data_IF_019382891163
#
_entry.id   IF_019382891163
#
_cell.length_a   1.000
_cell.length_b   1.000
_cell.length_c   1.000
_cell.angle_alpha   90.00
_cell.angle_beta   90.00
_cell.angle_gamma   90.00
#
_symmetry.space_group_name_H-M   'P 1'
#
loop_
_entity.id
_entity.type
_entity.pdbx_description
1 polymer ?
#
# COMPACT_ATOMS: atom_id res chain seq x y z
N UNK A 1 -27.55 -10.04 20.25
CA UNK A 1 -26.55 -10.84 19.46
C UNK A 1 -25.58 -9.91 19.62
N UNK A 2 -24.21 -10.25 20.43
CA UNK A 2 -23.08 -10.05 20.62
C UNK A 2 -22.51 -9.93 19.32
N UNK A 3 -21.82 -8.90 18.93
CA UNK A 3 -21.02 -9.01 17.48
C UNK A 3 -19.42 -9.56 17.70
N UNK A 4 -19.21 -10.61 17.50
CA UNK A 4 -17.92 -11.17 18.14
C UNK A 4 -17.40 -9.97 17.12
N UNK A 5 -16.64 -8.80 17.73
CA UNK A 5 -15.43 -8.30 17.11
C UNK A 5 -14.14 -9.36 16.98
N UNK A 6 -14.10 -9.72 15.66
CA UNK A 6 -13.05 -10.42 15.00
C UNK A 6 -11.48 -9.16 15.29
N UNK A 7 -10.91 -9.29 16.51
CA UNK A 7 -9.42 -9.42 16.68
C UNK A 7 -8.91 -10.13 15.70
N UNK A 8 -8.68 -9.72 14.45
CA UNK A 8 -7.45 -10.81 14.17
C UNK A 8 -5.95 -10.46 14.76
N UNK A 9 -5.77 -11.97 15.29
CA UNK A 9 -4.38 -12.05 16.49
C UNK A 9 -3.21 -10.56 15.13
N UNK A 10 -2.84 -10.07 16.01
CA UNK A 10 -1.70 -8.98 16.17
C UNK A 10 -0.62 -10.31 14.51
N UNK A 11 -0.29 -9.65 13.50
CA UNK A 11 0.79 -10.54 12.79
C UNK A 11 2.00 -10.22 13.66
N UNK A 12 2.49 -11.55 13.65
CA UNK A 12 4.13 -11.85 14.52
C UNK A 12 4.96 -10.88 13.91
N UNK A 13 5.88 -9.83 14.78
CA UNK A 13 7.14 -9.09 13.99
C UNK A 13 8.05 -9.74 13.87
N UNK A 14 8.46 -9.82 12.43
CA UNK A 14 9.87 -11.06 12.80
C UNK A 14 10.97 -9.90 13.38
N UNK A 15 11.64 -11.36 14.60
CA UNK A 15 12.65 -11.16 15.14
C UNK A 15 14.09 -10.33 14.33
N UNK A 16 14.36 -10.19 13.23
CA UNK A 16 15.13 -9.73 12.64
C UNK A 16 14.73 -8.42 12.41
N UNK A 17 13.35 -7.92 12.23
CA UNK A 17 12.93 -6.48 12.16
C UNK A 17 13.59 -6.19 13.50
N UNK A 18 13.59 -6.55 14.38
CA UNK A 18 13.46 -6.04 15.85
C UNK A 18 14.74 -5.60 16.29
N UNK A 19 15.81 -6.09 15.78
CA UNK A 19 17.41 -6.13 15.88
C UNK A 19 17.62 -5.59 14.90
N UNK A 20 17.24 -5.08 13.94
CA UNK A 20 17.58 -4.05 12.58
C UNK A 20 16.99 -2.31 13.39
N UNK A 21 16.06 -2.86 14.54
CA UNK A 21 15.30 -1.39 14.95
C UNK A 21 14.51 -1.02 14.09
N UNK A 22 13.68 -2.03 12.95
CA UNK A 22 12.27 -1.41 12.89
C UNK A 22 11.69 -1.37 13.66
N UNK A 23 10.25 -0.36 12.95
CA UNK A 23 9.43 0.32 13.94
C UNK A 23 8.10 -0.62 13.39
N UNK A 24 7.08 -0.87 14.59
CA UNK A 24 5.71 -1.92 13.78
C UNK A 24 4.50 -0.55 14.51
N UNK A 25 3.65 -0.30 13.87
CA UNK A 25 2.51 0.19 14.81
C UNK A 25 1.63 -0.54 15.32
N UNK A 26 0.65 0.14 16.44
CA UNK A 26 -0.37 -0.99 16.99
C UNK A 26 -1.03 -2.08 15.94
N UNK A 27 -1.30 -1.68 14.33
CA UNK A 27 -2.03 -2.44 13.67
C UNK A 27 -0.78 -3.54 13.04
N UNK A 28 0.35 -3.33 13.40
CA UNK A 28 1.39 -4.69 12.39
C UNK A 28 2.13 -4.01 11.27
N UNK A 29 1.64 -2.66 10.88
CA UNK A 29 2.45 -1.93 9.67
C UNK A 29 3.41 -1.56 10.30
N UNK A 30 5.01 -1.69 9.00
CA UNK A 30 6.12 -0.75 9.06
C UNK A 30 5.62 0.56 9.33
N UNK A 31 6.18 1.67 10.44
CA UNK A 31 6.43 2.56 10.31
C UNK A 31 7.51 3.25 8.81
N UNK A 32 7.70 4.48 8.66
CA UNK A 32 8.31 4.79 7.64
C UNK A 32 9.63 4.81 7.74
N UNK A 33 10.68 4.31 7.65
CA UNK A 33 11.93 3.18 7.64
C UNK A 33 12.56 3.99 5.98
N UNK A 34 13.49 4.63 5.93
CA UNK A 34 14.43 5.00 5.02
C UNK A 34 14.53 4.08 3.87
N UNK A 35 15.08 2.83 4.50
CA UNK A 35 15.38 1.77 3.42
C UNK A 35 13.91 1.21 2.51
N UNK A 36 13.36 0.96 3.27
CA UNK A 36 11.96 0.35 2.84
C UNK A 36 11.14 1.78 2.06
N UNK A 37 11.40 2.58 2.61
CA UNK A 37 10.20 3.77 2.13
C UNK A 37 11.00 4.85 2.04
N UNK A 38 12.07 5.01 0.37
CA UNK A 38 12.58 5.99 0.05
C UNK A 38 11.97 7.31 -0.84
N UNK A 39 10.29 7.03 -0.59
CA UNK A 39 9.83 7.83 -1.57
C UNK A 39 8.68 8.31 -0.74
N UNK A 40 8.54 8.14 0.68
CA UNK A 40 7.46 8.70 1.90
C UNK A 40 8.16 10.13 2.03
N UNK A 41 6.53 11.14 2.18
CA UNK A 41 6.97 12.90 1.89
C UNK A 41 6.78 12.94 0.44
N UNK A 42 6.69 12.20 -0.12
CA UNK A 42 6.87 12.32 -1.88
C UNK A 42 5.56 12.28 -2.33
N UNK A 43 5.12 12.92 -3.22
CA UNK A 43 3.58 13.09 -4.28
C UNK A 43 3.68 11.64 -4.59
N UNK A 44 2.45 11.04 -4.99
CA UNK A 44 2.25 10.14 -5.96
C UNK A 44 2.54 10.79 -7.26
N UNK A 45 3.20 9.73 -8.13
CA UNK A 45 3.21 10.35 -9.56
C UNK A 45 2.01 9.11 -10.24
N UNK A 46 2.10 9.62 -11.47
CA UNK A 46 0.72 8.94 -11.94
C UNK A 46 0.92 7.84 -12.14
N UNK A 47 1.82 7.22 -12.62
CA UNK A 47 2.18 6.00 -12.54
C UNK A 47 1.86 5.07 -11.38
N UNK A 48 2.69 5.83 -9.95
CA UNK A 48 2.31 5.29 -8.58
C UNK A 48 0.19 4.78 -8.33
N UNK A 49 -0.57 5.63 -8.90
CA UNK A 49 -2.00 6.04 -8.82
C UNK A 49 -2.35 4.83 -9.87
N UNK A 50 -2.00 4.75 -10.42
CA UNK A 50 -1.95 3.67 -11.82
C UNK A 50 -1.94 2.08 -11.11
N UNK A 51 -0.49 2.01 -10.57
CA UNK A 51 -0.11 0.66 -10.02
C UNK A 51 -1.33 0.70 -8.87
N UNK A 52 -0.77 1.46 -7.75
CA UNK A 52 -1.63 1.21 -6.74
C UNK A 52 -3.37 0.78 -6.92
N UNK A 53 -3.65 1.63 -7.83
CA UNK A 53 -5.35 1.70 -8.09
C UNK A 53 -5.61 0.02 -8.92
N UNK A 54 -4.51 -0.20 -9.53
CA UNK A 54 -4.66 -1.83 -10.54
C UNK A 54 -4.03 -2.90 -9.20
N UNK A 55 -3.62 -2.85 -8.11
CA UNK A 55 -2.61 -3.98 -7.50
C UNK A 55 -3.56 -3.85 -6.18
N UNK A 56 -4.62 -2.86 -5.63
CA UNK A 56 -4.56 -2.98 -4.27
C UNK A 56 -5.64 -3.59 -3.92
N UNK A 57 -6.18 -4.15 -4.82
CA UNK A 57 -7.50 -4.99 -4.29
C UNK A 57 -7.01 -6.72 -4.67
N UNK A 58 -5.94 -6.62 -5.61
CA UNK A 58 -5.17 -8.21 -5.36
C UNK A 58 -4.17 -8.55 -4.45
N UNK A 59 -3.22 -7.85 -4.24
CA UNK A 59 -2.00 -7.97 -3.68
C UNK A 59 -2.31 -7.76 -2.41
N UNK A 60 -1.10 -7.64 -1.31
CA UNK A 60 -0.91 -7.33 -0.32
C UNK A 60 -0.48 -5.73 -0.53
N UNK A 61 -1.58 -5.29 0.77
CA UNK A 61 -0.29 -3.35 1.26
C UNK A 61 0.98 -3.81 1.70
N UNK A 62 1.48 -4.51 2.15
CA UNK A 62 2.88 -4.63 2.26
C UNK A 62 3.74 -4.63 1.19
N UNK A 63 3.40 -5.39 0.35
CA UNK A 63 4.31 -5.45 -1.48
C UNK A 63 4.03 -4.26 -1.98
N UNK A 64 2.71 -3.76 -2.09
CA UNK A 64 2.28 -2.19 -2.09
C UNK A 64 3.39 -1.36 -1.62
N UNK A 65 3.39 -1.41 -0.62
CA UNK A 65 4.24 -0.60 0.50
C UNK A 65 6.18 -0.15 -0.56
N UNK A 66 6.28 -1.57 0.00
CA UNK A 66 7.85 -1.87 -1.13
C UNK A 66 7.92 -1.21 -2.86
N UNK A 67 6.89 -1.46 -3.05
CA UNK A 67 7.07 -1.37 -4.46
C UNK A 67 7.01 0.06 -5.25
N UNK A 68 6.20 1.03 -4.28
CA UNK A 68 5.61 2.50 -4.14
C UNK A 68 6.70 3.39 -3.06
N UNK A 69 7.26 2.55 -2.62
CA UNK A 69 8.37 2.91 -1.26
C UNK A 69 7.75 3.74 -0.65
N UNK A 70 6.62 3.87 0.07
CA UNK A 70 5.67 4.52 0.73
C UNK A 70 5.31 3.55 2.09
N UNK A 71 4.88 4.38 3.01
CA UNK A 71 4.34 3.30 4.27
C UNK A 71 2.74 2.59 3.73
N UNK A 72 2.28 1.57 4.64
CA UNK A 72 1.67 1.04 4.04
C UNK A 72 -0.07 1.65 4.92
N UNK A 73 0.27 2.72 5.79
CA UNK A 73 -0.38 3.37 6.05
C UNK A 73 -0.73 4.46 4.96
N UNK A 74 0.22 5.17 4.53
CA UNK A 74 0.09 6.01 3.11
C UNK A 74 -0.58 5.51 2.30
N UNK A 75 -0.37 4.10 1.50
CA UNK A 75 -0.77 3.47 0.24
C UNK A 75 -2.35 2.98 0.44
N UNK A 76 -2.81 2.64 2.27
CA UNK A 76 -4.21 2.54 2.03
C UNK A 76 -5.16 4.50 2.34
N UNK A 77 -4.52 5.06 2.80
CA UNK A 77 -5.52 6.62 3.18
C UNK A 77 -5.61 6.79 1.65
N UNK A 78 -4.29 6.44 0.66
CA UNK A 78 -4.06 7.04 -0.57
C UNK A 78 -5.24 6.30 -1.10
N UNK A 79 -5.46 5.57 -1.15
CA UNK A 79 -6.57 4.40 -2.15
C UNK A 79 -7.86 4.90 -1.30
N UNK A 80 -8.17 4.88 -0.05
CA UNK A 80 -9.47 5.07 0.18
C UNK A 80 -10.00 6.24 -0.20
N UNK A 81 -9.04 7.83 -0.31
CA UNK A 81 -9.42 8.58 -0.98
C UNK A 81 -9.53 8.28 -2.34
N UNK A 82 -8.84 7.79 -3.35
CA UNK A 82 -9.32 7.71 -4.48
C UNK A 82 -10.88 7.04 -4.88
N UNK A 83 -11.01 6.20 -4.09
CA UNK A 83 -12.07 5.28 -3.65
C UNK A 83 -12.99 6.63 -3.72
N UNK A 84 -13.11 7.30 -2.51
CA UNK A 84 -14.29 8.06 -2.19
C UNK A 84 -14.59 9.09 -3.25
N UNK A 85 -13.34 9.80 -4.10
CA UNK A 85 -13.18 10.59 -5.23
C UNK A 85 -13.55 9.80 -6.32
N UNK A 86 -13.87 8.76 -6.47
CA UNK A 86 -14.57 8.04 -7.81
C UNK A 86 -13.49 7.49 -9.11
N UNK A 87 -11.84 7.33 -8.81
CA UNK A 87 -11.02 7.32 -9.24
C UNK A 87 -10.49 6.16 -9.76
N UNK A 88 -10.88 5.13 -9.07
CA UNK A 88 -9.82 3.91 -9.14
C UNK A 88 -9.80 3.52 -10.28
N UNK A 89 -11.22 3.64 -11.24
CA UNK A 89 -11.43 2.46 -12.35
C UNK A 89 -10.95 3.61 -13.84
N UNK A 90 -10.99 5.03 -13.18
CA UNK A 90 -10.09 6.15 -14.19
C UNK A 90 -8.72 5.50 -14.09
N UNK A 91 -7.64 5.55 -13.21
CA UNK A 91 -6.35 4.88 -13.19
C UNK A 91 -5.99 3.25 -13.29
N UNK A 92 -6.86 2.38 -13.40
CA UNK A 92 -6.95 1.19 -13.46
C UNK A 92 -7.27 1.15 -15.18
N UNK A 93 -7.69 1.99 -16.12
CA UNK A 93 -7.99 2.05 -17.40
C UNK A 93 -6.79 2.76 -18.10
N UNK A 94 -6.32 3.38 -17.07
CA UNK A 94 -5.11 3.99 -17.88
C UNK A 94 -4.04 2.70 -17.81
N UNK A 95 -3.81 2.57 -16.54
CA UNK A 95 -2.43 1.49 -16.52
C UNK A 95 -2.86 -0.09 -17.94
N UNK A 96 -4.06 -0.31 -17.94
CA UNK A 96 -4.04 -1.09 -18.96
C UNK A 96 -4.22 -0.27 -20.57
N UNK A 97 -4.38 0.36 -20.72
CA UNK A 97 -4.10 1.13 -21.96
C UNK A 97 -2.46 0.97 -22.63
N UNK A 98 -2.01 1.28 -21.05
CA UNK A 98 -0.29 1.67 -21.44
C UNK A 98 0.47 0.25 -21.57
N UNK A 99 -0.07 -0.56 -20.68
CA UNK A 99 0.46 -1.98 -20.84
C UNK A 99 0.13 -2.93 -22.42
N UNK A 100 -1.26 -2.75 -22.60
CA UNK A 100 -1.22 -2.86 -24.35
C UNK A 100 -1.00 -2.45 -25.75
N UNK A 101 -0.46 -0.94 -25.01
CA UNK A 101 0.61 -0.19 -25.88
C UNK A 101 2.10 -0.68 -26.06
N UNK A 102 2.66 -1.05 -25.15
CA UNK A 102 4.00 -1.38 -25.03
C UNK A 102 4.04 -2.62 -25.68
N UNK A 103 2.84 -3.57 -25.59
CA UNK A 103 3.25 -4.87 -26.49
C UNK A 103 3.31 -6.10 -25.63
N UNK A 104 2.53 -6.08 -24.10
CA UNK A 104 2.72 -6.87 -23.48
C UNK A 104 1.91 -8.37 -23.32
#
# INVERSE_FOLDING_TARGET
MLRLQFQPERKPIPEQDLIDGIQYDKQGRMVAHPDFHPNHGKPFSVDDLEYLCMFYETDNVRSLSYALGKSEHVIAVKYSRLKQEGLVEFYRDRYRRRYNEEGG
#
